data_IF_332685923059
#
_entry.id   IF_332685923059
#
_cell.length_a   1.000
_cell.length_b   1.000
_cell.length_c   1.000
_cell.angle_alpha   90.00
_cell.angle_beta   90.00
_cell.angle_gamma   90.00
#
_symmetry.space_group_name_H-M   'P 1'
#
loop_
_entity.id
_entity.type
_entity.pdbx_description
1 polymer ?
#
# COMPACT_ATOMS: atom_id res chain seq x y z
N UNK A 1 2.46 -14.40 -1.08
CA UNK A 1 1.87 -13.82 -2.18
C UNK A 1 2.32 -13.63 -3.58
N UNK A 2 2.75 -14.49 -4.14
CA UNK A 2 3.80 -14.27 -5.58
C UNK A 2 3.08 -13.54 -6.75
N UNK A 3 3.74 -12.75 -7.49
CA UNK A 3 3.39 -11.41 -8.91
C UNK A 3 1.84 -12.03 -9.64
N UNK A 4 2.12 -13.78 -9.93
CA UNK A 4 1.06 -14.38 -10.61
C UNK A 4 0.12 -14.53 -9.61
N UNK A 5 0.02 -14.81 -8.24
CA UNK A 5 -0.90 -14.59 -7.58
C UNK A 5 -1.59 -13.44 -7.20
N UNK A 6 -1.01 -12.46 -7.13
CA UNK A 6 -1.54 -11.34 -6.98
C UNK A 6 -2.40 -11.07 -8.36
N UNK A 7 -1.82 -10.92 -9.71
CA UNK A 7 -2.27 -10.50 -10.90
C UNK A 7 -3.70 -11.38 -10.93
N UNK A 8 -3.75 -13.03 -10.78
CA UNK A 8 -5.17 -13.74 -10.41
C UNK A 8 -5.86 -13.25 -9.80
N UNK A 9 -5.72 -12.51 -8.61
CA UNK A 9 -6.75 -12.16 -7.54
C UNK A 9 -6.87 -10.78 -7.95
N UNK A 10 -6.75 -9.87 -8.99
CA UNK A 10 -6.92 -8.92 -9.33
C UNK A 10 -7.40 -9.28 -10.33
N UNK A 11 -7.59 -10.18 -11.63
CA UNK A 11 -8.48 -10.35 -12.42
C UNK A 11 -9.84 -11.11 -11.54
N UNK A 12 -9.61 -12.15 -10.94
CA UNK A 12 -10.87 -12.33 -10.03
C UNK A 12 -12.06 -11.77 -9.50
N UNK A 13 -11.31 -10.75 -8.70
CA UNK A 13 -12.18 -9.41 -7.86
C UNK A 13 -12.35 -8.32 -8.76
N UNK A 14 -12.00 -8.41 -10.47
CA UNK A 14 -11.62 -7.06 -11.21
C UNK A 14 -11.69 -6.12 -10.73
N UNK A 15 -10.78 -5.88 -9.24
CA UNK A 15 -10.19 -4.69 -8.97
C UNK A 15 -8.52 -4.82 -8.31
N UNK A 16 -7.95 -3.50 -8.20
CA UNK A 16 -6.57 -3.42 -7.74
C UNK A 16 -6.59 -2.43 -6.65
N UNK A 17 -7.85 -2.63 -5.68
CA UNK A 17 -7.94 -1.79 -5.05
C UNK A 17 -7.16 -2.04 -3.33
N UNK A 18 -6.74 -1.44 -2.98
CA UNK A 18 -5.87 -1.28 -1.32
C UNK A 18 -6.59 -0.76 -0.67
N UNK A 19 -7.34 -1.18 0.64
CA UNK A 19 -7.91 -0.46 1.38
C UNK A 19 -6.64 -0.40 2.96
N UNK A 20 -6.95 1.20 3.09
CA UNK A 20 -6.06 1.81 4.16
C UNK A 20 -6.63 1.93 5.44
N UNK A 21 -6.19 0.99 6.67
CA UNK A 21 -6.68 1.27 7.73
C UNK A 21 -5.50 1.80 8.51
N UNK A 22 -5.66 2.80 8.48
CA UNK A 22 -5.09 4.51 8.78
C UNK A 22 -6.32 4.71 10.16
N UNK A 23 -6.63 3.72 10.95
CA UNK A 23 -7.93 3.93 11.96
C UNK A 23 -6.94 4.58 13.20
N UNK A 24 -7.57 5.80 13.50
CA UNK A 24 -7.62 6.93 14.30
C UNK A 24 -8.92 6.68 15.54
N UNK A 25 -8.73 6.20 16.70
CA UNK A 25 -9.57 6.06 17.67
C UNK A 25 -10.78 7.03 18.15
N UNK A 26 -10.12 8.48 17.60
CA UNK A 26 -10.56 9.52 17.55
C UNK A 26 -12.00 9.90 16.29
N UNK A 27 -11.68 9.00 15.81
CA UNK A 27 -12.67 9.16 14.09
C UNK A 27 -13.98 7.88 14.59
N UNK A 28 -13.28 6.76 15.09
CA UNK A 28 -14.28 5.62 14.76
C UNK A 28 -15.62 5.90 15.53
N UNK A 29 -16.97 5.28 15.00
CA UNK A 29 -17.75 5.32 15.27
C UNK A 29 -18.20 5.31 17.10
N UNK A 30 -18.93 6.05 17.95
CA UNK A 30 -18.61 5.59 19.24
C UNK A 30 -19.23 4.66 19.63
N UNK A 31 -20.11 3.90 19.30
CA UNK A 31 -19.90 2.60 19.89
C UNK A 31 -19.48 2.06 20.27
N UNK A 32 -18.13 1.80 18.70
CA UNK A 32 -16.95 0.99 18.81
C UNK A 32 -16.22 1.18 20.24
N UNK A 33 -16.16 2.96 20.96
CA UNK A 33 -15.37 2.91 22.08
C UNK A 33 -15.70 1.93 23.25
N UNK A 34 -16.94 1.46 23.32
CA UNK A 34 -17.11 0.58 24.66
C UNK A 34 -16.48 -1.23 24.38
N UNK A 35 -16.28 -1.52 23.03
CA UNK A 35 -15.41 -2.55 22.55
C UNK A 35 -14.14 -2.66 23.73
N UNK A 36 -13.83 -4.03 24.14
CA UNK A 36 -12.23 -4.16 24.53
C UNK A 36 -11.32 -3.57 23.93
N UNK A 37 -11.44 -3.84 22.64
CA UNK A 37 -10.25 -3.32 20.93
C UNK A 37 -11.02 -2.52 20.07
N UNK A 38 -11.18 -1.11 20.90
CA UNK A 38 -11.76 -0.48 19.56
C UNK A 38 -11.42 -0.36 18.65
N UNK A 39 -10.26 -0.82 17.98
CA UNK A 39 -9.06 -0.24 16.77
C UNK A 39 -9.25 -1.50 15.85
N UNK A 40 -9.21 -2.83 16.79
CA UNK A 40 -9.38 -4.39 16.19
C UNK A 40 -10.92 -4.08 15.57
N UNK A 41 -12.05 -4.11 16.55
CA UNK A 41 -13.44 -3.99 16.24
C UNK A 41 -13.93 -3.22 14.76
N UNK A 42 -13.24 -2.39 15.27
CA UNK A 42 -12.94 -1.03 14.24
C UNK A 42 -12.79 -2.08 12.24
N UNK A 43 -11.90 -2.56 12.77
CA UNK A 43 -10.91 -2.83 11.42
C UNK A 43 -11.52 -3.61 10.66
N UNK A 44 -12.27 -4.95 11.83
CA UNK A 44 -12.98 -6.10 11.80
C UNK A 44 -13.86 -5.86 10.64
N UNK A 45 -14.71 -5.14 11.14
CA UNK A 45 -16.26 -4.62 10.57
C UNK A 45 -15.80 -3.87 9.40
N UNK A 46 -14.76 -3.46 8.85
CA UNK A 46 -14.23 -2.93 7.72
C UNK A 46 -13.33 -4.14 6.87
N UNK A 47 -12.76 -4.56 7.22
CA UNK A 47 -12.26 -5.80 6.25
C UNK A 47 -13.46 -6.97 6.33
N UNK A 48 -14.86 -7.30 6.87
CA UNK A 48 -15.35 -8.39 6.46
C UNK A 48 -16.47 -7.23 6.13
N UNK A 49 -16.44 -5.96 5.41
CA UNK A 49 -17.54 -5.35 4.76
C UNK A 49 -16.56 -5.29 3.23
N UNK A 50 -15.23 -5.47 3.02
CA UNK A 50 -14.48 -5.46 1.63
C UNK A 50 -13.65 -6.30 0.90
N UNK A 51 -14.06 -7.04 2.21
CA UNK A 51 -12.88 -8.19 1.56
C UNK A 51 -12.45 -8.59 -0.10
N UNK A 52 -13.98 -8.56 -0.29
CA UNK A 52 -14.44 -9.34 -1.77
C UNK A 52 -14.47 -7.87 -2.70
N UNK A 53 -14.13 -6.55 -2.49
CA UNK A 53 -13.82 -5.74 -3.29
C UNK A 53 -12.60 -5.19 -3.52
N UNK A 54 -11.66 -5.81 -2.37
CA UNK A 54 -10.20 -5.48 -2.38
C UNK A 54 -9.08 -6.46 -2.60
N UNK A 55 -7.70 -6.15 -3.08
CA UNK A 55 -6.79 -7.19 -3.43
C UNK A 55 -5.71 -6.77 -1.88
N UNK A 56 -5.64 -5.82 -1.68
CA UNK A 56 -4.76 -5.74 -0.19
C UNK A 56 -5.44 -4.41 1.11
N UNK A 57 -4.72 -5.09 2.40
CA UNK A 57 -5.15 -3.96 3.17
C UNK A 57 -3.71 -3.37 3.67
N UNK A 58 -3.94 -2.08 4.20
CA UNK A 58 -2.79 -1.81 4.56
C UNK A 58 -2.91 -0.89 5.91
N UNK A 59 -2.24 -1.77 6.76
CA UNK A 59 -2.82 -0.29 8.28
C UNK A 59 -1.10 0.29 7.43
N UNK A 60 -2.04 1.59 8.14
CA UNK A 60 -0.36 2.57 8.70
C UNK A 60 0.41 2.60 10.29
N UNK A 61 1.22 1.82 9.97
CA UNK A 61 1.70 1.97 11.46
C UNK A 61 2.14 3.15 12.44
N UNK A 62 1.83 4.39 11.83
CA UNK A 62 1.86 5.93 12.70
C UNK A 62 0.66 5.64 13.57
N UNK A 63 -0.20 5.28 12.91
CA UNK A 63 -1.56 5.00 13.75
C UNK A 63 -1.71 3.90 15.03
N UNK A 64 -0.81 3.00 14.67
CA UNK A 64 -1.16 2.12 15.92
C UNK A 64 0.29 2.39 16.92
N UNK A 65 1.34 2.64 16.53
CA UNK A 65 2.54 3.19 16.78
C UNK A 65 2.06 3.99 17.95
N UNK A 66 1.72 5.06 17.67
CA UNK A 66 1.12 6.21 18.37
C UNK A 66 0.16 6.06 19.99
N UNK A 67 -0.34 4.74 19.74
CA UNK A 67 -0.67 4.35 20.83
C UNK A 67 -0.40 3.30 21.78
N UNK A 68 1.10 2.86 21.07
CA UNK A 68 2.15 2.43 22.11
C UNK A 68 1.90 0.93 22.15
N UNK A 69 1.83 0.14 23.24
CA UNK A 69 1.73 -1.70 23.18
C UNK A 69 0.26 -1.87 22.92
N UNK A 70 -0.26 -0.76 23.29
CA UNK A 70 -2.01 -1.23 22.54
C UNK A 70 -2.39 -1.86 21.20
N UNK A 71 -2.04 -0.38 20.59
CA UNK A 71 -1.55 -0.08 18.71
C UNK A 71 -0.89 -1.64 18.55
N UNK A 72 -0.15 -2.17 18.96
CA UNK A 72 0.59 -2.90 18.50
C UNK A 72 -0.35 -4.15 18.70
N UNK A 73 -0.55 -4.55 19.41
CA UNK A 73 -1.51 -5.56 19.86
C UNK A 73 -2.80 -5.73 18.74
N UNK A 74 -3.42 -4.13 18.80
CA UNK A 74 -4.45 -3.80 17.41
C UNK A 74 -4.38 -4.57 16.34
N UNK A 75 -2.86 -3.75 15.39
CA UNK A 75 -2.26 -4.11 14.77
C UNK A 75 -2.04 -5.76 14.44
N UNK A 76 -1.55 -6.65 15.30
CA UNK A 76 -1.26 -7.89 15.30
C UNK A 76 -2.56 -8.68 14.68
N UNK A 77 -3.53 -8.56 16.11
CA UNK A 77 -4.85 -8.93 15.90
C UNK A 77 -5.63 -8.42 14.88
N UNK A 78 -5.40 -7.42 13.83
CA UNK A 78 -5.83 -7.47 12.35
C UNK A 78 -5.13 -7.88 11.25
N UNK A 79 -3.70 -8.21 11.60
CA UNK A 79 -2.99 -8.94 10.40
C UNK A 79 -3.71 -10.34 10.65
N UNK A 80 -3.78 -10.87 11.71
CA UNK A 80 -4.04 -12.47 12.12
C UNK A 80 -5.54 -12.60 11.42
N UNK A 81 -6.30 -11.60 11.96
CA UNK A 81 -7.84 -11.40 11.37
C UNK A 81 -7.89 -12.00 9.72
N UNK A 82 -6.82 -10.80 9.08
CA UNK A 82 -7.04 -10.97 8.18
C UNK A 82 -6.46 -12.47 6.91
N UNK A 83 -5.29 -12.84 8.12
CA UNK A 83 -4.47 -13.79 7.68
C UNK A 83 -5.50 -15.17 7.43
N UNK A 84 -6.56 -15.56 8.88
CA UNK A 84 -6.67 -16.43 8.59
C UNK A 84 -8.16 -16.54 8.68
N UNK A 85 -8.79 -15.04 7.79
CA UNK A 85 -10.17 -15.41 7.29
C UNK A 85 -10.13 -15.17 5.84
N UNK A 86 -9.30 -14.32 5.36
CA UNK A 86 -9.05 -13.98 3.79
C UNK A 86 -7.46 -14.04 3.19
N UNK A 87 -7.29 -15.41 3.37
CA UNK A 87 -5.94 -15.50 3.29
C UNK A 87 -5.47 -15.21 1.10
N UNK A 88 -6.25 -14.71 0.73
CA UNK A 88 -6.25 -13.72 -0.75
C UNK A 88 -5.54 -12.54 -0.64
N UNK A 89 -5.86 -11.83 0.78
CA UNK A 89 -5.49 -10.39 0.62
C UNK A 89 -4.16 -10.46 0.88
N UNK A 90 -3.88 -9.53 0.07
CA UNK A 90 -2.36 -9.02 0.39
C UNK A 90 -2.38 -8.13 1.52
N UNK A 91 -1.30 -8.16 2.39
CA UNK A 91 -1.65 -6.90 3.85
C UNK A 91 0.12 -6.31 3.38
N UNK A 92 -0.20 -4.79 3.40
CA UNK A 92 1.20 -4.10 3.53
C UNK A 92 1.05 -3.72 4.82
N UNK A 93 2.33 -3.75 5.37
CA UNK A 93 2.85 -2.71 6.43
C UNK A 93 3.63 -1.74 6.10
N UNK A 94 2.61 -0.42 6.08
CA UNK A 94 2.75 0.92 5.71
C UNK A 94 3.37 1.79 6.37
N UNK A 95 5.11 1.24 7.10
CA UNK A 95 6.26 1.07 8.17
C UNK A 95 6.84 2.42 7.86
N UNK A 96 7.55 2.67 6.46
CA UNK A 96 8.27 3.41 6.07
C UNK A 96 9.95 3.17 6.55
N UNK A 97 10.10 2.17 7.52
CA UNK A 97 11.16 1.89 7.74
C UNK A 97 12.67 2.25 6.77
N UNK A 98 14.16 2.27 7.73
CA UNK A 98 14.91 2.72 7.11
C UNK A 98 16.23 2.62 7.85
N UNK A 99 17.05 1.82 7.93
CA UNK A 99 18.14 1.60 8.57
C UNK A 99 19.23 0.67 8.55
N UNK A 100 20.04 0.69 8.40
CA UNK A 100 21.55 -0.13 8.08
C UNK A 100 21.65 -1.62 8.53
N UNK A 101 22.32 -2.26 7.50
CA UNK A 101 22.65 -3.48 7.91
C UNK A 101 21.88 -4.50 8.78
N UNK A 102 22.55 -4.99 10.32
CA UNK A 102 21.91 -5.46 11.49
C UNK A 102 20.50 -4.81 11.80
N UNK A 103 20.32 -3.99 11.98
CA UNK A 103 19.56 -2.86 12.51
C UNK A 103 18.59 -3.18 11.11
N UNK A 104 18.31 -2.99 10.06
CA UNK A 104 17.34 -3.16 9.21
C UNK A 104 16.61 -4.48 9.15
N UNK A 105 17.81 -5.57 9.06
CA UNK A 105 17.34 -6.93 9.50
C UNK A 105 16.38 -6.99 10.74
N UNK A 106 16.74 -6.91 11.56
CA UNK A 106 15.70 -6.82 12.41
C UNK A 106 14.55 -5.84 12.37
N UNK A 107 14.09 -5.26 11.69
CA UNK A 107 12.65 -4.80 10.96
C UNK A 107 12.22 -5.58 10.00
N UNK A 108 12.78 -6.17 8.93
CA UNK A 108 12.50 -7.61 8.61
C UNK A 108 12.04 -8.61 9.22
N UNK A 109 12.74 -8.97 10.05
CA UNK A 109 12.14 -9.65 10.70
C UNK A 109 10.68 -9.38 11.44
N UNK A 110 10.94 -8.25 12.30
CA UNK A 110 9.98 -8.10 12.54
C UNK A 110 8.23 -8.56 11.97
N UNK A 111 8.29 -7.64 10.95
CA UNK A 111 7.04 -7.45 9.83
C UNK A 111 6.90 -9.27 9.10
N UNK A 112 8.06 -9.39 8.75
CA UNK A 112 7.74 -10.95 7.43
C UNK A 112 8.04 -11.91 8.35
N UNK A 113 8.34 -12.43 9.50
CA UNK A 113 8.87 -13.63 10.39
C UNK A 113 7.35 -13.12 11.42
N UNK A 114 7.39 -12.94 12.34
CA UNK A 114 6.56 -12.40 13.71
C UNK A 114 5.09 -11.69 12.78
N UNK A 115 5.18 -10.69 11.96
CA UNK A 115 4.28 -9.45 12.03
C UNK A 115 3.78 -10.66 10.61
N UNK A 116 3.87 -11.63 10.27
CA UNK A 116 2.92 -12.18 9.54
C UNK A 116 2.72 -11.44 8.02
N UNK A 117 3.77 -10.09 7.78
CA UNK A 117 2.81 -9.17 6.85
C UNK A 117 3.14 -9.74 5.47
N UNK A 118 2.75 -9.43 4.42
CA UNK A 118 3.45 -9.62 2.90
C UNK A 118 4.09 -8.65 2.03
N UNK A 119 3.88 -7.30 2.72
CA UNK A 119 4.57 -6.37 2.33
C UNK A 119 5.31 -5.50 3.06
N UNK A 120 6.04 -4.65 3.04
CA UNK A 120 6.40 -3.06 3.55
C UNK A 120 7.02 -2.41 2.90
N UNK A 121 6.53 -0.83 3.32
CA UNK A 121 7.59 0.10 2.52
C UNK A 121 8.57 0.72 3.12
N UNK A 122 9.79 0.61 2.21
CA UNK A 122 11.06 0.80 2.88
C UNK A 122 11.22 2.43 2.08
N UNK A 123 12.43 3.28 2.87
CA UNK A 123 12.75 4.35 2.44
C UNK A 123 14.54 4.08 1.99
N UNK A 124 14.43 4.82 0.79
CA UNK A 124 15.65 4.06 0.12
C UNK A 124 16.63 5.12 0.77
N UNK A 125 16.82 6.48 1.29
CA UNK A 125 17.66 7.55 1.94
C UNK A 125 18.84 7.09 1.85
N UNK A 126 19.29 5.62 2.72
CA UNK A 126 20.44 5.32 3.18
C UNK A 126 21.10 4.30 2.15
N UNK A 127 20.58 4.24 1.38
CA UNK A 127 20.84 3.48 -0.13
C UNK A 127 20.44 1.47 0.20
N UNK A 128 21.43 0.84 -0.57
CA UNK A 128 21.56 -0.62 -0.39
C UNK A 128 21.46 -1.14 0.88
N UNK A 129 22.61 -0.80 1.81
CA UNK A 129 21.88 -1.36 3.15
C UNK A 129 20.82 -1.32 3.65
N UNK A 130 19.64 -0.05 3.56
CA UNK A 130 18.47 -0.05 4.36
C UNK A 130 18.03 -1.17 3.39
N UNK A 131 17.72 -1.70 2.31
CA UNK A 131 16.57 -2.16 1.14
C UNK A 131 17.29 -3.74 1.28
N UNK A 132 18.39 -4.04 1.44
CA UNK A 132 18.76 -5.42 0.93
C UNK A 132 18.21 -6.44 2.00
N UNK A 133 18.25 -6.04 3.01
CA UNK A 133 18.13 -6.86 4.19
C UNK A 133 16.51 -7.08 4.37
N UNK A 134 15.40 -6.45 3.42
CA UNK A 134 14.19 -6.91 3.41
C UNK A 134 14.10 -7.69 2.33
N UNK A 135 14.79 -8.04 1.69
CA UNK A 135 15.14 -8.65 0.04
C UNK A 135 14.98 -10.34 0.75
N UNK A 136 14.85 -11.58 -0.24
CA UNK A 136 15.00 -12.42 -0.16
C UNK A 136 14.31 -13.77 0.99
N UNK A 137 13.13 -13.11 1.67
CA UNK A 137 11.95 -13.21 1.91
C UNK A 137 10.91 -13.89 0.66
N UNK A 138 10.77 -15.13 0.73
CA UNK A 138 9.75 -16.14 -0.17
C UNK A 138 8.63 -15.21 -0.50
N UNK A 139 8.35 -14.93 -1.23
CA UNK A 139 6.78 -14.72 -0.96
C UNK A 139 6.59 -12.76 -0.38
N UNK A 140 7.62 -12.70 -0.03
CA UNK A 140 7.43 -11.28 0.64
C UNK A 140 7.88 -10.09 -0.64
N UNK A 141 7.43 -8.97 -0.55
CA UNK A 141 7.54 -7.67 -0.78
C UNK A 141 8.05 -6.48 -0.49
N UNK A 142 9.06 -5.95 -1.13
CA UNK A 142 9.83 -4.47 -0.74
C UNK A 142 8.87 -3.69 -1.34
N UNK A 143 8.43 -2.67 -0.48
CA UNK A 143 7.80 -1.29 -1.25
C UNK A 143 8.38 -0.01 -0.88
N UNK A 144 9.50 0.58 -2.05
CA UNK A 144 10.74 1.37 -2.08
C UNK A 144 9.79 2.43 -2.50
N UNK A 145 9.70 3.67 -1.12
CA UNK A 145 9.38 5.16 -1.55
C UNK A 145 10.43 5.80 -2.66
N UNK A 146 9.11 5.90 -3.98
CA UNK A 146 10.08 6.62 -5.29
C UNK A 146 9.80 8.27 -5.47
N UNK A 147 8.33 8.39 -5.63
CA UNK A 147 7.84 9.78 -6.03
C UNK A 147 6.60 9.82 -5.18
N UNK A 148 6.33 10.53 -4.06
CA UNK A 148 5.76 10.97 -2.97
C UNK A 148 4.50 12.06 -3.88
N UNK A 149 3.11 12.06 -3.13
CA UNK A 149 2.38 12.71 -3.77
C UNK A 149 2.46 14.45 -2.53
N UNK A 150 2.77 14.53 -1.46
CA UNK A 150 3.47 15.71 -0.75
C UNK A 150 4.29 16.81 -1.46
N UNK A 151 3.77 18.26 -0.30
CA UNK A 151 4.40 19.32 -1.44
C UNK A 151 6.05 18.90 -1.58
N UNK A 152 6.40 18.65 -0.11
CA UNK A 152 8.18 18.34 0.19
C UNK A 152 8.43 17.06 -0.67
N UNK A 153 8.18 16.92 -1.71
CA UNK A 153 8.68 15.59 -2.68
C UNK A 153 9.82 16.85 -3.20
N UNK A 154 9.43 17.77 -3.30
CA UNK A 154 10.01 19.15 -4.49
C UNK A 154 11.59 19.20 -3.60
N UNK A 155 11.81 18.95 -1.99
CA UNK A 155 12.65 19.47 -1.40
C UNK A 155 13.92 18.14 -2.39
N UNK A 156 13.64 17.13 -2.23
CA UNK A 156 14.65 16.13 -2.22
C UNK A 156 14.66 15.48 -4.03
N UNK A 157 13.27 14.63 -3.87
CA UNK A 157 12.99 13.64 -4.94
C UNK A 157 12.98 14.27 -6.42
N UNK A 158 12.87 15.21 -6.46
CA UNK A 158 12.80 16.31 -7.79
C UNK A 158 13.73 17.11 -7.95
N UNK A 159 14.81 17.31 -6.96
CA UNK A 159 16.28 17.47 -7.83
C UNK A 159 16.93 16.85 -8.63
N UNK A 160 17.55 17.40 -9.50
CA UNK A 160 18.43 16.94 -10.56
C UNK A 160 19.92 16.49 -10.42
N UNK A 161 20.45 15.63 -11.27
CA UNK A 161 22.13 15.90 -10.92
C UNK A 161 22.82 16.08 -12.08
N UNK A 162 24.00 16.33 -12.51
CA UNK A 162 24.88 17.05 -13.36
C UNK A 162 24.32 16.21 -14.98
N UNK A 163 23.18 15.18 -14.86
CA UNK A 163 22.93 14.62 -16.41
C UNK A 163 21.41 14.81 -16.81
N UNK A 164 20.82 16.03 -15.44
CA UNK A 164 19.64 16.08 -14.98
C UNK A 164 18.84 15.04 -14.99
N UNK A 165 19.31 13.75 -14.61
CA UNK A 165 18.12 12.81 -13.88
C UNK A 165 17.92 13.35 -12.45
N UNK A 166 16.66 12.74 -12.12
CA UNK A 166 16.22 13.27 -11.06
C UNK A 166 16.24 12.57 -9.97
N UNK A 167 16.21 12.23 -8.59
CA UNK A 167 16.62 11.77 -7.56
C UNK A 167 15.72 10.40 -7.40
N UNK A 168 14.30 10.86 -7.53
CA UNK A 168 13.52 9.66 -7.66
C UNK A 168 13.58 8.52 -8.89
N UNK A 169 14.38 9.02 -10.17
CA UNK A 169 14.41 8.32 -11.36
C UNK A 169 15.60 7.24 -10.68
N UNK A 170 16.16 8.11 -10.31
CA UNK A 170 18.08 7.62 -9.97
C UNK A 170 17.91 5.92 -8.94
N UNK A 171 16.67 6.38 -7.80
CA UNK A 171 16.13 5.85 -7.00
C UNK A 171 15.82 4.40 -7.63
N UNK A 172 14.94 4.57 -8.64
CA UNK A 172 14.30 3.15 -9.55
C UNK A 172 14.99 2.85 -10.44
N UNK A 173 16.09 3.15 -11.29
CA UNK A 173 17.40 2.67 -11.73
C UNK A 173 18.10 2.04 -10.55
N UNK A 174 18.46 2.34 -9.66
CA UNK A 174 19.38 2.31 -8.59
C UNK A 174 18.81 0.75 -7.89
N UNK A 175 17.73 0.60 -7.61
CA UNK A 175 16.77 0.05 -7.52
C UNK A 175 16.84 -1.79 -8.01
N UNK A 176 16.65 -1.35 -9.37
CA UNK A 176 16.65 -2.78 -9.93
C UNK A 176 17.87 -3.66 -9.82
N UNK A 177 19.18 -2.98 -9.61
CA UNK A 177 19.94 -3.84 -9.06
C UNK A 177 20.48 -4.74 -8.05
N UNK A 178 19.33 -4.61 -7.05
CA UNK A 178 19.09 -4.73 -5.94
C UNK A 178 17.86 -6.29 -6.08
N UNK A 179 16.91 -6.04 -6.83
CA UNK A 179 15.94 -6.82 -6.43
C UNK A 179 15.09 -6.73 -7.87
N UNK A 180 14.42 -7.54 -8.43
CA UNK A 180 13.65 -7.88 -9.44
C UNK A 180 11.81 -7.59 -9.15
N UNK A 181 11.57 -7.37 -10.06
CA UNK A 181 9.81 -7.18 -10.27
C UNK A 181 9.41 -7.98 -9.38
N UNK A 182 9.63 -8.99 -9.22
CA UNK A 182 9.39 -9.74 -8.06
C UNK A 182 9.32 -9.87 -6.69
N UNK A 183 9.78 -9.20 -6.17
CA UNK A 183 10.65 -8.86 -4.90
C UNK A 183 10.11 -7.68 -4.39
N UNK A 184 10.66 -6.33 -6.03
CA UNK A 184 10.06 -4.87 -5.32
C UNK A 184 9.07 -4.22 -5.93
N UNK A 185 7.99 -3.96 -5.18
CA UNK A 185 7.74 -2.73 -5.29
C UNK A 185 7.32 -1.03 -5.46
N UNK A 186 7.00 0.12 -6.36
CA UNK A 186 7.25 1.39 -5.46
C UNK A 186 6.15 2.10 -5.11
N UNK A 187 6.26 2.76 -4.36
CA UNK A 187 5.39 3.90 -4.18
C UNK A 187 6.10 5.33 -4.90
N UNK A 188 4.20 5.48 -5.77
CA UNK A 188 3.76 6.49 -6.41
C UNK A 188 3.17 7.33 -6.10
N UNK A 189 2.88 8.83 -6.09
CA UNK A 189 1.81 9.26 -5.45
C UNK A 189 0.75 9.67 -6.94
N UNK A 190 -0.63 9.15 -6.45
CA UNK A 190 -1.43 9.86 -7.39
C UNK A 190 -1.84 10.93 -8.54
N UNK A 191 -1.15 12.02 -7.69
CA UNK A 191 -1.39 13.04 -7.96
C UNK A 191 0.26 13.97 -8.99
N UNK A 192 0.60 12.67 -9.53
CA UNK A 192 1.83 12.73 -10.47
C UNK A 192 1.78 12.18 -11.68
N UNK A 193 0.61 11.83 -12.01
CA UNK A 193 -0.32 12.69 -13.20
C UNK A 193 0.98 11.42 -14.83
N UNK A 194 1.42 12.60 -15.54
CA UNK A 194 2.05 12.52 -16.40
C UNK A 194 3.58 11.69 -16.25
N UNK A 195 3.70 11.80 -14.81
CA UNK A 195 5.25 11.38 -13.99
C UNK A 195 5.32 9.22 -14.25
N UNK A 196 3.68 9.02 -14.15
CA UNK A 196 3.79 7.45 -14.63
C UNK A 196 4.56 6.83 -16.11
N UNK A 197 4.17 7.61 -16.93
CA UNK A 197 4.96 7.36 -18.22
C UNK A 197 6.20 7.60 -18.21
N UNK A 198 7.27 8.23 -17.23
CA UNK A 198 8.43 8.39 -17.09
C UNK A 198 9.03 7.30 -16.33
N UNK A 199 7.89 7.13 -15.09
CA UNK A 199 8.30 6.08 -14.02
C UNK A 199 8.45 4.29 -15.18
N UNK A 200 7.11 4.42 -15.87
CA UNK A 200 7.09 3.26 -16.49
C UNK A 200 8.28 2.55 -17.60
N UNK A 201 8.69 4.04 -18.32
CA UNK A 201 9.81 3.96 -19.11
C UNK A 201 11.18 3.29 -18.01
N UNK A 202 11.20 3.23 -16.66
CA UNK A 202 12.20 2.67 -16.07
C UNK A 202 11.96 1.40 -15.43
N UNK A 203 10.85 1.52 -14.99
CA UNK A 203 10.10 0.09 -14.04
C UNK A 203 8.81 -0.50 -14.82
N UNK A 204 8.89 -0.64 -15.84
CA UNK A 204 7.66 -1.24 -16.79
C UNK A 204 7.07 -2.35 -16.46
N UNK A 205 7.82 -3.44 -15.64
CA UNK A 205 7.12 -4.39 -15.23
C UNK A 205 6.33 -4.52 -13.71
N UNK A 206 7.34 -3.72 -12.94
CA UNK A 206 6.75 -3.18 -11.34
C UNK A 206 5.27 -2.99 -10.90
N UNK A 207 5.13 -3.38 -9.86
CA UNK A 207 4.00 -2.98 -9.33
C UNK A 207 4.18 -1.42 -8.53
N UNK A 208 3.25 -0.59 -8.55
CA UNK A 208 3.28 0.85 -8.09
C UNK A 208 2.08 0.77 -6.90
N UNK A 209 2.84 0.91 -5.83
CA UNK A 209 1.75 1.42 -4.82
C UNK A 209 1.12 2.76 -4.91
N UNK A 210 -0.23 3.45 -4.80
CA UNK A 210 -0.57 4.56 -5.71
C UNK A 210 -1.31 5.07 -4.35
N UNK A 211 -0.97 5.62 -3.38
CA UNK A 211 -1.52 6.82 -2.78
C UNK A 211 -2.30 7.70 -3.42
N UNK A 212 -3.44 8.15 -2.73
CA UNK A 212 -3.95 9.21 -2.83
C UNK A 212 -5.14 9.75 -3.82
N UNK A 213 -5.18 8.33 -4.85
CA UNK A 213 -6.68 8.73 -5.75
C UNK A 213 -7.99 9.12 -4.86
N UNK A 214 -8.41 10.32 -5.42
CA UNK A 214 -9.61 10.76 -4.59
C UNK A 214 -9.55 11.75 -3.65
N UNK A 215 -9.16 11.17 -2.11
CA UNK A 215 -9.11 12.07 -1.49
C UNK A 215 -7.76 12.97 -0.95
N UNK A 216 -6.89 12.81 -1.92
CA UNK A 216 -5.98 14.00 -2.61
C UNK A 216 -5.74 14.51 -3.54
N UNK A 217 -7.11 14.30 -4.51
CA UNK A 217 -7.14 15.30 -5.65
C UNK A 217 -6.56 13.87 -7.10
N UNK A 218 -6.25 12.88 -6.50
CA UNK A 218 -5.43 12.27 -7.82
C UNK A 218 -6.52 11.44 -8.18
N UNK A 219 -6.66 11.11 -9.84
CA UNK A 219 -7.78 11.31 -10.82
C UNK A 219 -7.34 9.59 -10.94
N UNK A 220 -8.42 8.57 -10.72
CA UNK A 220 -7.77 7.02 -11.04
C UNK A 220 -8.04 7.26 -12.22
N UNK A 221 -8.63 7.49 -13.42
CA UNK A 221 -8.08 7.29 -14.70
C UNK A 221 -7.18 7.89 -15.08
N UNK A 222 -6.38 8.52 -14.62
CA UNK A 222 -5.24 9.47 -15.21
C UNK A 222 -3.89 8.16 -14.85
N UNK A 223 -4.14 8.04 -13.64
CA UNK A 223 -3.18 6.71 -13.06
C UNK A 223 -3.27 5.56 -14.10
N UNK A 224 -4.68 5.44 -14.48
CA UNK A 224 -4.40 3.77 -14.96
C UNK A 224 -4.06 4.54 -16.24
N UNK A 225 -4.82 5.57 -17.58
CA UNK A 225 -4.18 5.64 -18.27
C UNK A 225 -2.36 5.82 -18.72
N UNK A 226 -1.39 6.25 -17.63
CA UNK A 226 0.18 6.22 -17.95
C UNK A 226 0.49 4.75 -16.55
N UNK A 227 -0.06 4.42 -16.06
CA UNK A 227 1.03 3.86 -15.35
C UNK A 227 0.43 2.17 -14.79
N UNK A 228 -0.62 2.01 -15.61
CA UNK A 228 -1.24 0.39 -16.33
C UNK A 228 0.19 -0.39 -17.12
N UNK A 229 0.19 -1.69 -16.68
CA UNK A 229 1.11 -2.21 -17.56
C UNK A 229 0.40 -3.85 -18.62
N UNK A 230 0.38 -4.81 -18.81
CA UNK A 230 0.11 -5.74 -19.19
C UNK A 230 -0.55 -6.76 -18.09
N UNK A 231 -0.01 -6.61 -16.75
CA UNK A 231 -0.42 -7.29 -15.45
C UNK A 231 -1.18 -6.57 -14.39
N UNK A 232 -2.18 -5.11 -14.83
CA UNK A 232 -2.28 -3.88 -14.19
C UNK A 232 -1.15 -3.35 -13.22
N UNK A 233 -0.36 -3.96 -12.57
CA UNK A 233 0.72 -3.10 -12.52
C UNK A 233 0.81 -2.14 -11.26
N UNK A 234 -0.58 -1.93 -10.73
CA UNK A 234 -1.30 -1.09 -9.90
C UNK A 234 -1.77 -1.34 -9.04
N UNK A 235 -1.44 -1.07 -7.76
CA UNK A 235 -2.28 -0.97 -6.05
C UNK A 235 -2.68 0.47 -5.79
N UNK A 236 -4.47 0.65 -5.89
CA UNK A 236 -4.08 2.10 -5.72
C UNK A 236 -4.77 1.80 -4.32
N UNK A 237 -4.22 2.56 -3.45
CA UNK A 237 -4.70 2.65 -1.97
C UNK A 237 -5.80 3.99 -1.65
N UNK A 238 -6.75 3.62 -1.02
CA UNK A 238 -8.17 4.82 -0.34
C UNK A 238 -7.95 4.10 0.60
N UNK A 239 -7.45 4.64 1.45
CA UNK A 239 -7.98 4.99 3.08
C UNK A 239 -9.24 5.79 3.58
N UNK A 240 -9.03 7.69 4.02
CA UNK A 240 -10.12 7.80 4.50
C UNK A 240 -11.54 8.19 3.99
N UNK A 241 -11.84 8.12 2.92
CA UNK A 241 -12.69 7.89 1.81
C UNK A 241 -13.59 6.82 1.58
N UNK A 242 -13.26 5.94 2.42
CA UNK A 242 -13.53 4.46 2.38
C UNK A 242 -13.87 3.99 4.08
N UNK A 243 -12.98 4.18 4.49
CA UNK A 243 -13.05 3.76 6.11
C UNK A 243 -13.91 4.81 7.38
N UNK A 244 -14.10 6.14 7.27
CA UNK A 244 -14.76 7.17 7.26
C UNK A 244 -15.57 8.26 6.33
N UNK A 245 -16.37 6.78 5.05
CA UNK A 245 -17.74 7.15 4.43
C UNK A 245 -18.63 7.66 5.39
N UNK A 246 -18.88 7.20 6.59
CA UNK A 246 -19.84 7.41 7.91
C UNK A 246 -19.29 7.18 8.99
N UNK A 247 -19.95 7.75 9.96
CA UNK A 247 -19.89 7.65 11.81
C UNK A 247 -20.67 7.19 12.12
N UNK A 248 -21.64 6.58 11.63
CA UNK A 248 -22.78 6.00 12.57
C UNK A 248 -22.34 4.19 12.71
N UNK A 249 -23.36 3.98 13.08
CA UNK A 249 -23.60 2.14 13.24
C UNK A 249 -23.68 1.64 11.65
N UNK A 250 -23.85 2.15 10.59
CA UNK A 250 -23.67 1.97 9.11
C UNK A 250 -22.37 2.19 8.52
N UNK A 251 -21.40 2.74 8.94
CA UNK A 251 -20.49 2.99 8.32
C UNK A 251 -19.42 1.90 8.20
N UNK A 252 -19.60 0.47 7.93
CA UNK A 252 -19.16 -0.55 7.13
C UNK A 252 -20.18 -0.62 5.86
N UNK A 253 -21.46 -0.74 6.05
CA UNK A 253 -21.87 -0.55 4.77
C UNK A 253 -21.37 0.53 4.08
N UNK A 254 -21.35 1.96 4.03
CA UNK A 254 -20.76 2.71 3.61
C UNK A 254 -19.22 2.51 3.29
N UNK A 255 -18.61 2.07 3.97
CA UNK A 255 -17.27 1.37 3.36
C UNK A 255 -17.08 0.22 2.14
N UNK A 256 -18.57 -0.51 2.45
CA UNK A 256 -18.50 -1.18 1.57
C UNK A 256 -19.57 -0.68 0.23
N UNK A 257 -19.76 0.04 0.03
CA UNK A 257 -20.28 1.16 -1.16
C UNK A 257 -19.28 1.63 -1.44
N UNK A 258 -18.31 3.26 -0.72
CA UNK A 258 -17.06 3.59 -1.65
C UNK A 258 -16.75 2.69 -1.71
N UNK A 259 -15.55 1.17 -1.27
CA UNK A 259 -15.01 0.18 -2.25
C UNK A 259 -15.75 -0.12 -3.14
N UNK A 260 -16.55 -0.81 -3.46
CA UNK A 260 -17.79 -1.13 -4.76
C UNK A 260 -17.95 0.04 -5.50
N UNK A 261 -17.75 1.14 -5.21
CA UNK A 261 -17.50 2.06 -6.34
C UNK A 261 -16.41 2.82 -6.85
N UNK A 262 -15.64 2.15 -6.66
CA UNK A 262 -13.88 2.44 -6.75
C UNK A 262 -13.81 1.07 -7.47
N UNK A 263 -14.06 -0.01 -7.10
CA UNK A 263 -13.82 -1.47 -7.65
C UNK A 263 -14.96 -1.45 -9.08
N UNK A 264 -15.85 -1.18 -9.31
CA UNK A 264 -16.50 -1.04 -10.78
C UNK A 264 -15.64 -0.09 -11.13
N UNK A 265 -15.46 1.37 -11.16
CA UNK A 265 -14.10 1.95 -11.61
C UNK A 265 -13.17 1.17 -12.34
N UNK A 266 -12.58 0.17 -11.41
CA UNK A 266 -11.42 -0.41 -11.96
C UNK A 266 -11.63 -1.28 -12.56
N UNK A 267 -12.97 -1.92 -12.71
CA UNK A 267 -12.88 -3.38 -13.81
C UNK A 267 -13.11 -2.46 -15.11
N UNK A 268 -13.90 -1.36 -15.06
CA UNK A 268 -13.59 -0.64 -16.66
C UNK A 268 -12.39 -0.67 -17.27
N UNK A 269 -11.38 -0.40 -16.12
CA UNK A 269 -9.62 0.23 -16.84
C UNK A 269 -9.35 -1.07 -16.65
N UNK A 270 -9.57 -2.66 -16.14
CA UNK A 270 -8.90 -3.67 -15.95
C UNK A 270 -9.08 -4.24 -17.66
N UNK A 271 -10.56 -3.94 -18.20
CA UNK A 271 -10.54 -4.70 -19.54
C UNK A 271 -10.44 -4.12 -20.97
N UNK A 272 -9.23 -2.62 -20.59
CA UNK A 272 -8.21 -2.09 -21.66
C UNK A 272 -6.88 -2.63 -21.41
N UNK A 273 -6.81 -3.98 -20.91
CA UNK A 273 -5.40 -4.60 -20.96
C UNK A 273 -6.01 -5.59 -21.15
N UNK A 274 -6.92 -6.67 -20.93
CA UNK A 274 -7.23 -7.64 -21.59
C UNK A 274 -7.65 -8.04 -23.43
#
# INVERSE_FOLDING_TARGET
MNREQLFENIKRKQSFLCVGLDTDIKKIPQHLLLEEDPIFAFNKAIIDATADLCIAYKPNLAFYECMGVKGWLAFEKTVNYIKDNYPDQLIIADAKRGDIGNTSAMYARCFFEEGRVDAVTVAPYMGEDSVKPFLGYEGKWVILLALTSNKGSHDFQLSTDDQGERLFEKVLRKSQEWADADQLMYVVGATQGKAFEDIRKIVPQHFLLVPGVGAQGGSLEEVCKYGMNSQCGLIVNSSRGIIYADNTSAFADAARQASKDLQQQMAIQLKKID
#
